data_IF_709602013576
#
_entry.id   IF_709602013576
#
_cell.length_a   1.000
_cell.length_b   1.000
_cell.length_c   1.000
_cell.angle_alpha   90.00
_cell.angle_beta   90.00
_cell.angle_gamma   90.00
#
_symmetry.space_group_name_H-M   'P 1'
#
loop_
_entity.id
_entity.type
_entity.pdbx_description
1 polymer ?
#
# COMPACT_ATOMS: atom_id res chain seq x y z
N UNK A 1 8.38 0.08 -21.99
CA UNK A 1 7.71 -0.98 -22.88
C UNK A 1 6.45 -0.24 -22.96
N UNK A 2 6.36 0.08 -24.15
CA UNK A 2 4.60 0.78 -24.58
C UNK A 2 3.50 -0.53 -24.37
N UNK A 3 2.91 -0.62 -23.01
CA UNK A 3 2.27 -1.61 -23.00
C UNK A 3 0.87 -0.53 -23.73
N UNK A 4 0.48 -1.13 -24.88
CA UNK A 4 -0.76 -0.68 -26.07
C UNK A 4 -2.01 -1.47 -25.39
N UNK A 5 -2.82 -0.47 -25.21
CA UNK A 5 -4.62 -0.85 -25.44
C UNK A 5 -4.21 -2.48 -26.23
N UNK A 6 -4.26 -2.54 -26.83
CA UNK A 6 -4.31 -3.70 -27.89
C UNK A 6 -3.69 -5.27 -26.80
N UNK A 7 -2.49 -5.10 -26.19
CA UNK A 7 -1.68 -5.67 -25.27
C UNK A 7 -3.07 -6.05 -23.93
N UNK A 8 -3.21 -4.78 -23.36
CA UNK A 8 -5.17 -5.06 -22.19
C UNK A 8 -5.68 -6.04 -22.72
N UNK A 9 -5.96 -5.37 -24.00
CA UNK A 9 -7.52 -6.37 -24.57
C UNK A 9 -7.78 -7.71 -25.05
N UNK A 10 -6.39 -8.00 -25.77
CA UNK A 10 -6.13 -9.71 -25.88
C UNK A 10 -5.93 -10.64 -24.99
N UNK A 11 -5.51 -9.75 -23.97
CA UNK A 11 -5.61 -11.18 -22.49
C UNK A 11 -6.96 -11.01 -22.62
N UNK A 12 -7.70 -9.70 -21.86
CA UNK A 12 -9.06 -9.66 -20.69
C UNK A 12 -9.95 -10.77 -22.04
N UNK A 13 -9.44 -10.62 -23.53
CA UNK A 13 -10.55 -11.53 -24.71
C UNK A 13 -10.35 -13.14 -24.37
N UNK A 14 -9.89 -13.46 -23.55
CA UNK A 14 -9.88 -15.30 -23.63
C UNK A 14 -10.21 -16.28 -23.09
N UNK A 15 -11.08 -15.22 -21.71
CA UNK A 15 -11.72 -15.78 -20.38
C UNK A 15 -13.61 -15.71 -20.54
N UNK A 16 -13.92 -14.99 -22.02
CA UNK A 16 -15.56 -15.03 -21.63
C UNK A 16 -15.90 -15.45 -23.07
N UNK A 17 -17.14 -15.51 -22.85
CA UNK A 17 -18.11 -16.75 -23.69
C UNK A 17 -19.23 -15.77 -24.77
N UNK A 18 -19.41 -14.85 -24.21
CA UNK A 18 -20.71 -13.63 -24.64
C UNK A 18 -19.51 -12.63 -25.83
N UNK A 19 -19.59 -12.64 -26.54
CA UNK A 19 -19.02 -12.26 -28.09
C UNK A 19 -19.13 -10.47 -28.08
N UNK A 20 -20.54 -10.00 -28.12
CA UNK A 20 -21.32 -8.84 -28.13
C UNK A 20 -20.68 -7.81 -27.15
N UNK A 21 -21.21 -8.47 -25.89
CA UNK A 21 -21.26 -7.37 -24.51
C UNK A 21 -19.00 -7.02 -24.56
N UNK A 22 -18.75 -8.35 -24.69
CA UNK A 22 -16.98 -8.61 -24.85
C UNK A 22 -16.51 -7.04 -25.98
N UNK A 23 -16.72 -6.91 -27.13
CA UNK A 23 -16.80 -5.98 -27.94
C UNK A 23 -17.03 -4.84 -27.89
N UNK A 24 -18.03 -4.53 -26.85
CA UNK A 24 -18.67 -2.86 -26.57
C UNK A 24 -17.15 -2.44 -25.23
N UNK A 25 -17.63 -3.29 -24.33
CA UNK A 25 -16.62 -3.27 -23.36
C UNK A 25 -14.93 -2.72 -23.91
N UNK A 26 -14.23 -3.82 -24.92
CA UNK A 26 -13.46 -3.48 -25.68
C UNK A 26 -13.13 -1.74 -25.80
N UNK A 27 -13.85 -1.49 -26.14
CA UNK A 27 -13.81 -0.45 -27.20
C UNK A 27 -13.84 1.01 -26.12
N UNK A 28 -14.76 0.90 -25.14
CA UNK A 28 -14.91 1.56 -24.04
C UNK A 28 -13.35 1.83 -23.39
N UNK A 29 -12.76 0.49 -23.07
CA UNK A 29 -11.90 -0.09 -22.32
C UNK A 29 -10.20 1.11 -22.89
N UNK A 30 -10.40 0.46 -24.57
CA UNK A 30 -9.25 1.00 -25.43
C UNK A 30 -9.59 2.94 -25.37
N UNK A 31 -10.62 3.26 -25.25
CA UNK A 31 -10.85 5.16 -25.44
C UNK A 31 -10.64 5.45 -23.49
N UNK A 32 -10.77 4.62 -22.95
CA UNK A 32 -10.27 4.88 -21.43
C UNK A 32 -8.71 4.67 -20.89
N UNK A 33 -8.21 3.77 -21.83
CA UNK A 33 -6.67 3.33 -21.50
C UNK A 33 -5.70 4.54 -22.30
N UNK A 34 -6.54 4.53 -23.75
CA UNK A 34 -5.69 5.58 -24.71
C UNK A 34 -6.12 7.28 -24.16
N UNK A 35 -6.98 7.53 -23.59
CA UNK A 35 -7.12 8.60 -23.25
C UNK A 35 -6.28 9.19 -22.20
N UNK A 36 -6.03 8.32 -20.51
CA UNK A 36 -5.62 8.04 -20.08
C UNK A 36 -3.69 8.18 -20.11
N UNK A 37 -3.75 7.28 -21.03
CA UNK A 37 -1.82 7.16 -21.33
C UNK A 37 -1.52 8.28 -21.97
N UNK A 38 -2.98 9.13 -22.86
CA UNK A 38 -2.78 10.67 -23.62
C UNK A 38 -2.55 11.74 -22.42
N UNK A 39 -3.09 12.00 -21.34
CA UNK A 39 -2.97 12.16 -20.17
C UNK A 39 -1.53 12.49 -19.62
N UNK A 40 -1.19 11.06 -19.43
CA UNK A 40 0.12 10.54 -18.96
C UNK A 40 1.41 11.10 -19.66
N UNK A 41 1.11 10.89 -20.70
CA UNK A 41 2.32 11.04 -21.97
C UNK A 41 2.35 12.85 -22.15
N UNK A 42 1.72 13.54 -21.69
CA UNK A 42 1.85 14.98 -21.66
C UNK A 42 1.84 15.45 -20.15
N UNK A 43 1.83 14.84 -19.42
CA UNK A 43 2.08 14.92 -17.69
C UNK A 43 3.85 15.23 -17.66
N UNK A 44 4.08 13.84 -18.52
CA UNK A 44 5.82 13.73 -18.04
C UNK A 44 6.60 14.75 -18.71
N UNK A 45 6.18 15.75 -18.88
CA UNK A 45 7.22 16.72 -19.67
C UNK A 45 8.02 17.26 -18.46
N UNK A 46 7.95 17.53 -17.59
CA UNK A 46 9.08 18.20 -16.52
C UNK A 46 9.44 17.31 -15.20
N UNK A 47 10.80 17.68 -15.25
CA UNK A 47 12.00 17.45 -14.64
C UNK A 47 12.43 15.68 -15.00
N UNK A 48 13.62 15.40 -14.81
CA UNK A 48 14.84 13.95 -14.90
C UNK A 48 15.31 14.36 -13.57
N UNK A 49 15.37 13.57 -12.52
CA UNK A 49 16.68 12.92 -11.68
C UNK A 49 17.46 12.27 -11.83
N UNK A 50 18.72 12.62 -11.52
CA UNK A 50 19.75 11.89 -11.86
C UNK A 50 19.68 10.64 -10.90
N UNK A 51 20.04 9.75 -11.80
CA UNK A 51 20.42 8.09 -10.93
C UNK A 51 21.69 8.05 -11.56
N UNK A 52 22.48 8.58 -9.74
CA UNK A 52 23.81 7.43 -9.83
C UNK A 52 23.85 5.97 -9.10
N UNK A 53 24.52 4.98 -9.60
CA UNK A 53 24.73 4.16 -9.27
C UNK A 53 25.94 3.64 -8.16
N UNK A 54 25.84 3.26 -7.28
CA UNK A 54 27.03 2.74 -6.26
C UNK A 54 26.66 1.68 -5.14
N UNK A 55 26.89 0.54 -5.99
CA UNK A 55 26.96 -0.53 -5.54
C UNK A 55 28.76 -0.94 -4.65
N UNK A 56 28.65 -0.93 -3.40
CA UNK A 56 29.67 -0.93 -2.85
C UNK A 56 30.00 -2.53 -2.74
N UNK A 57 31.37 -3.34 -2.76
CA UNK A 57 30.87 -5.09 -2.69
C UNK A 57 31.67 -5.11 -1.11
N UNK A 58 31.13 -5.97 -0.55
CA UNK A 58 32.03 -6.72 0.62
C UNK A 58 31.40 -8.57 0.56
N UNK A 59 32.23 -9.20 -0.28
CA UNK A 59 32.34 -10.11 -0.45
C UNK A 59 32.30 -11.84 1.05
N UNK A 60 31.62 -11.79 1.34
CA UNK A 60 31.29 -13.22 2.87
C UNK A 60 31.38 -14.58 1.48
N UNK A 61 32.33 -15.03 1.47
CA UNK A 61 31.84 -16.37 1.27
C UNK A 61 30.77 -17.73 2.14
N UNK A 62 29.56 -17.92 1.88
CA UNK A 62 29.27 -19.60 2.45
C UNK A 62 28.44 -20.15 1.31
N UNK A 63 28.60 -21.21 0.82
CA UNK A 63 28.16 -22.44 0.73
C UNK A 63 26.62 -22.76 1.04
N UNK A 64 25.87 -22.62 -0.17
CA UNK A 64 24.50 -23.63 0.21
C UNK A 64 23.55 -23.22 -1.05
N UNK A 65 23.33 -24.10 -2.01
CA UNK A 65 21.88 -24.37 -2.15
C UNK A 65 20.71 -23.51 -3.27
N UNK A 66 20.57 -23.25 -3.97
CA UNK A 66 19.56 -23.12 -4.54
C UNK A 66 18.50 -22.66 -4.73
N UNK A 67 18.38 -21.00 -5.17
CA UNK A 67 17.51 -20.52 -4.68
C UNK A 67 17.40 -19.43 -6.11
N UNK A 68 17.46 -19.44 -7.28
CA UNK A 68 16.82 -18.30 -8.50
C UNK A 68 15.50 -17.69 -7.93
N UNK A 69 15.98 -16.29 -6.80
CA UNK A 69 14.51 -15.72 -6.27
C UNK A 69 13.67 -15.22 -7.68
N UNK A 70 12.46 -16.00 -8.15
CA UNK A 70 11.24 -15.44 -8.97
C UNK A 70 10.94 -14.42 -8.46
N UNK A 71 11.43 -13.56 -9.89
CA UNK A 71 11.43 -12.27 -9.80
C UNK A 71 9.56 -12.53 -9.66
N UNK A 72 8.52 -11.73 -9.09
CA UNK A 72 7.39 -10.84 -9.16
C UNK A 72 7.12 -10.76 -10.54
N UNK A 73 6.20 -11.19 -11.50
CA UNK A 73 5.50 -11.22 -12.75
C UNK A 73 4.97 -9.98 -12.56
N UNK A 74 4.41 -9.26 -13.92
CA UNK A 74 3.75 -7.65 -14.03
C UNK A 74 2.23 -8.25 -13.56
N UNK A 75 1.47 -7.49 -13.17
CA UNK A 75 0.32 -7.75 -12.38
C UNK A 75 -0.37 -7.18 -13.55
N UNK A 76 -0.03 -6.01 -14.33
CA UNK A 76 -0.67 -5.93 -15.71
C UNK A 76 -0.86 -6.56 -16.75
N UNK A 77 0.59 -7.23 -17.23
CA UNK A 77 0.36 -8.40 -17.95
C UNK A 77 -0.39 -9.98 -17.31
N UNK A 78 -0.20 -10.09 -16.69
CA UNK A 78 -1.18 -11.24 -15.83
C UNK A 78 -2.55 -10.81 -15.12
N UNK A 79 -2.89 -9.87 -15.34
CA UNK A 79 -4.22 -9.21 -15.25
C UNK A 79 -5.25 -10.56 -15.31
N UNK A 80 -5.20 -11.32 -16.37
CA UNK A 80 -6.45 -12.10 -16.41
C UNK A 80 -6.59 -13.58 -15.20
N UNK A 81 -5.14 -13.51 -14.80
CA UNK A 81 -5.03 -14.68 -13.77
C UNK A 81 -5.32 -13.96 -12.33
N UNK A 82 -5.35 -12.61 -12.19
CA UNK A 82 -5.59 -11.55 -10.97
C UNK A 82 -7.54 -12.02 -11.35
N UNK A 83 -8.20 -11.48 -12.39
CA UNK A 83 -9.43 -11.73 -12.72
C UNK A 83 -10.08 -13.45 -12.33
N UNK A 84 -9.54 -14.39 -13.14
CA UNK A 84 -9.52 -15.28 -12.61
C UNK A 84 -9.75 -15.94 -11.76
N UNK A 85 -8.77 -15.40 -10.64
CA UNK A 85 -8.28 -15.81 -9.19
C UNK A 85 -10.05 -14.43 -8.37
N UNK A 86 -10.69 -14.03 -8.90
CA UNK A 86 -11.81 -13.28 -8.50
C UNK A 86 -13.10 -13.53 -8.73
N UNK A 87 -12.64 -14.74 -9.94
CA UNK A 87 -14.05 -15.29 -9.90
C UNK A 87 -15.07 -16.05 -8.63
N UNK A 88 -16.32 -16.14 -9.36
CA UNK A 88 -17.18 -16.20 -7.67
C UNK A 88 -16.49 -15.92 -6.39
N UNK A 89 -16.01 -14.85 -6.30
CA UNK A 89 -15.78 -14.11 -5.09
C UNK A 89 -16.00 -13.05 -4.41
N UNK A 90 -15.89 -12.52 -3.66
CA UNK A 90 -15.66 -11.47 -2.75
C UNK A 90 -15.26 -10.22 -2.84
N UNK A 91 -14.45 -9.71 -3.40
CA UNK A 91 -12.85 -8.84 -3.44
C UNK A 91 -13.37 -8.00 -2.34
N UNK A 92 -11.51 -7.54 -1.80
CA UNK A 92 -11.63 -6.74 -0.88
C UNK A 92 -9.99 -6.09 -1.29
N UNK A 93 -9.83 -4.67 -1.47
CA UNK A 93 -9.01 -3.91 -2.12
C UNK A 93 -8.43 -3.65 -0.23
N UNK A 94 -6.80 -3.50 -0.52
CA UNK A 94 -6.26 -2.83 0.93
C UNK A 94 -4.72 -2.60 0.30
N UNK A 95 -4.87 -1.53 0.28
CA UNK A 95 -4.11 -0.09 -0.11
C UNK A 95 -3.00 0.88 1.02
N UNK A 96 -1.41 0.63 0.42
CA UNK A 96 -0.38 1.63 1.28
C UNK A 96 -0.46 2.67 0.55
N UNK A 97 -0.34 3.91 1.25
CA UNK A 97 0.02 4.98 0.77
C UNK A 97 1.21 5.54 -0.12
N UNK A 98 2.10 5.62 0.21
CA UNK A 98 3.20 6.46 0.42
C UNK A 98 4.29 5.59 -0.51
N UNK A 99 4.52 5.40 -1.69
CA UNK A 99 5.21 4.87 -2.57
C UNK A 99 4.33 3.91 -3.55
N UNK A 100 3.07 3.59 -3.39
CA UNK A 100 2.07 3.35 -3.78
C UNK A 100 1.01 4.07 -4.57
N UNK A 101 -0.05 5.18 -3.34
CA UNK A 101 -0.82 5.56 -3.89
C UNK A 101 -0.39 7.23 -4.56
N UNK A 102 0.70 7.35 -3.60
CA UNK A 102 1.05 8.51 -3.70
C UNK A 102 2.63 8.31 -4.23
N UNK A 103 3.16 9.73 -5.28
CA UNK A 103 4.74 9.74 -5.49
C UNK A 103 5.71 9.36 -4.04
N UNK A 104 7.08 8.93 -3.98
CA UNK A 104 7.85 9.24 -3.09
C UNK A 104 8.37 10.61 -2.92
N UNK A 105 8.12 11.39 -2.34
CA UNK A 105 8.70 13.15 -2.37
C UNK A 105 9.94 13.62 -1.37
N UNK A 106 10.63 14.19 -1.56
CA UNK A 106 11.01 14.95 -0.37
C UNK A 106 10.57 15.51 0.79
N UNK A 107 9.33 16.12 0.72
CA UNK A 107 8.90 16.85 1.85
C UNK A 107 7.41 15.77 1.92
N UNK A 108 8.05 14.76 3.33
CA UNK A 108 6.42 14.40 3.44
C UNK A 108 5.12 15.01 3.63
N UNK A 109 5.21 16.36 3.65
CA UNK A 109 3.86 16.78 3.69
C UNK A 109 3.43 17.54 2.54
N UNK A 110 3.92 16.92 1.09
CA UNK A 110 3.93 17.09 0.20
C UNK A 110 3.54 15.83 -1.05
N UNK A 111 3.59 14.57 0.32
CA UNK A 111 3.00 13.55 -0.34
C UNK A 111 1.41 13.09 -1.28
N UNK A 112 0.74 13.89 -1.58
CA UNK A 112 -0.35 13.84 -2.09
C UNK A 112 -0.40 13.28 -3.09
N UNK A 113 -1.64 12.68 -3.42
CA UNK A 113 -2.36 11.64 -3.99
C UNK A 113 -3.25 12.22 -5.55
N UNK A 114 -3.00 12.43 -6.71
CA UNK A 114 -3.17 13.16 -7.79
C UNK A 114 -4.93 12.46 -7.70
N UNK A 115 -5.78 14.29 -8.69
CA UNK A 115 -7.11 13.85 -8.73
C UNK A 115 -7.27 12.74 -9.59
N UNK A 116 -6.86 11.93 -10.14
CA UNK A 116 -6.76 11.07 -11.21
C UNK A 116 -6.56 9.11 -10.51
N UNK A 117 -5.78 9.44 -9.57
CA UNK A 117 -5.58 8.49 -8.62
C UNK A 117 -6.84 8.39 -7.79
N UNK A 118 -6.96 9.46 -6.87
CA UNK A 118 -8.47 9.64 -6.02
C UNK A 118 -9.50 9.13 -6.67
N UNK A 119 -9.81 9.54 -7.97
CA UNK A 119 -10.84 9.26 -8.40
C UNK A 119 -11.11 7.82 -8.92
N UNK A 120 -9.87 7.02 -9.40
CA UNK A 120 -9.78 5.68 -9.67
C UNK A 120 -10.18 4.97 -7.67
N UNK A 121 -9.43 5.47 -6.67
CA UNK A 121 -9.76 4.46 -5.71
C UNK A 121 -11.21 5.03 -5.24
N UNK A 122 -11.81 6.21 -5.24
CA UNK A 122 -13.35 6.37 -5.25
C UNK A 122 -13.94 6.00 -6.06
N UNK A 123 -14.05 5.37 -7.45
CA UNK A 123 -14.76 4.02 -8.50
C UNK A 123 -14.78 2.91 -7.62
N UNK A 124 -13.20 2.24 -7.50
CA UNK A 124 -13.14 1.16 -7.20
C UNK A 124 -13.90 0.81 -5.65
N UNK A 125 -13.53 1.68 -4.87
CA UNK A 125 -14.58 1.54 -3.46
C UNK A 125 -15.82 1.70 -3.63
N UNK A 126 -16.75 1.71 -5.04
CA UNK A 126 -18.32 1.41 -5.27
C UNK A 126 -18.29 0.01 -5.35
N UNK A 127 -17.52 -1.04 -5.93
CA UNK A 127 -17.81 -2.05 -6.26
C UNK A 127 -17.36 -3.11 -4.94
N UNK A 128 -16.08 -2.66 -4.48
CA UNK A 128 -15.27 -3.40 -3.38
C UNK A 128 -15.19 -2.87 -2.55
N UNK A 129 -14.63 -3.17 -1.13
CA UNK A 129 -14.62 -2.41 0.31
C UNK A 129 -13.40 -2.43 -0.25
N UNK A 130 -13.14 -0.99 0.05
CA UNK A 130 -11.79 -0.91 0.04
C UNK A 130 -11.29 -0.13 1.48
N UNK A 131 -9.57 -0.51 1.55
CA UNK A 131 -9.12 -0.12 3.23
C UNK A 131 -7.49 0.73 2.46
N UNK A 132 -7.03 2.03 3.54
CA UNK A 132 -6.02 2.37 3.00
C UNK A 132 -5.09 1.86 4.70
N UNK A 133 -3.98 1.14 4.22
CA UNK A 133 -2.83 0.78 5.14
C UNK A 133 -1.79 1.67 4.95
N UNK A 134 -1.46 2.67 6.25
CA UNK A 134 -0.73 3.15 6.00
C UNK A 134 0.50 3.55 7.61
N UNK A 135 1.43 3.95 7.34
CA UNK A 135 2.57 4.39 8.25
C UNK A 135 2.04 5.86 9.24
N UNK A 136 1.31 6.25 8.08
CA UNK A 136 1.23 7.97 8.81
C UNK A 136 -0.10 7.46 9.64
N UNK A 137 -0.20 8.61 10.72
CA UNK A 137 -1.94 8.90 11.28
C UNK A 137 -2.69 8.55 10.43
N UNK A 138 -3.96 8.11 10.82
CA UNK A 138 -5.22 8.28 10.35
C UNK A 138 -5.85 9.12 10.15
N UNK A 139 -5.53 10.32 10.60
CA UNK A 139 -6.31 11.48 10.08
C UNK A 139 -5.32 11.89 8.83
N UNK A 140 -4.12 12.17 9.03
CA UNK A 140 -3.03 12.70 7.74
C UNK A 140 -3.30 11.83 6.72
N UNK A 141 -3.17 10.43 6.52
CA UNK A 141 -3.70 9.94 5.46
C UNK A 141 -4.98 10.09 5.03
N UNK A 142 -6.10 10.85 5.49
CA UNK A 142 -7.50 11.10 5.64
C UNK A 142 -7.68 12.53 4.97
N UNK A 143 -6.88 13.59 5.27
CA UNK A 143 -6.44 14.55 4.90
C UNK A 143 -5.91 14.95 3.31
N UNK A 144 -4.87 13.98 3.20
CA UNK A 144 -4.43 13.57 1.76
C UNK A 144 -5.29 12.96 1.46
N UNK A 145 -6.40 11.92 1.10
CA UNK A 145 -7.03 11.18 0.53
C UNK A 145 -8.42 11.55 0.39
N UNK A 146 -8.93 12.19 1.34
CA UNK A 146 -9.98 12.99 1.46
C UNK A 146 -11.54 11.79 0.81
N UNK A 147 -11.68 11.13 1.21
CA UNK A 147 -12.46 9.82 0.96
C UNK A 147 -12.99 9.48 1.85
N UNK A 148 -14.47 9.66 2.14
CA UNK A 148 -15.32 8.95 3.16
C UNK A 148 -15.94 7.69 3.00
N UNK A 149 -15.72 6.79 1.62
CA UNK A 149 -16.31 5.82 1.50
C UNK A 149 -14.97 4.26 1.43
N UNK A 150 -14.24 4.86 1.76
CA UNK A 150 -13.47 3.98 2.18
C UNK A 150 -12.84 3.60 3.85
N UNK A 151 -11.85 2.54 4.13
CA UNK A 151 -11.55 2.21 5.32
C UNK A 151 -10.00 3.40 5.55
N UNK A 152 -9.19 3.41 6.95
CA UNK A 152 -8.46 3.75 6.78
C UNK A 152 -7.83 3.26 8.38
N UNK A 153 -6.71 2.60 8.05
CA UNK A 153 -5.81 2.12 8.57
C UNK A 153 -4.78 3.02 8.98
N UNK A 154 -4.14 3.90 10.13
CA UNK A 154 -3.00 4.52 10.36
C UNK A 154 -2.03 3.80 11.46
N UNK A 155 -1.18 4.62 11.56
CA UNK A 155 0.41 4.29 12.08
C UNK A 155 0.46 3.02 12.11
N UNK A 156 0.36 2.28 10.53
CA UNK A 156 1.00 0.80 10.54
C UNK A 156 -0.71 -0.19 11.29
N UNK A 157 -1.24 0.71 11.01
CA UNK A 157 -2.74 -0.37 11.29
C UNK A 157 -2.77 -0.32 12.63
N UNK A 158 -2.17 0.39 13.44
CA UNK A 158 -2.40 0.40 14.98
C UNK A 158 -3.86 1.37 15.44
N UNK A 159 -3.80 2.32 14.38
CA UNK A 159 -5.46 3.13 14.65
C UNK A 159 -6.32 2.71 13.37
N UNK A 160 -6.80 1.94 13.70
CA UNK A 160 -7.95 1.56 13.03
C UNK A 160 -9.79 1.85 13.47
N UNK A 161 -9.99 2.92 12.04
CA UNK A 161 -11.83 2.67 12.81
C UNK A 161 -12.71 2.16 11.94
N UNK A 162 -13.51 1.10 12.27
CA UNK A 162 -14.24 0.17 11.29
C UNK A 162 -15.76 0.21 12.27
N UNK A 163 -16.66 0.31 11.28
CA UNK A 163 -17.71 -0.43 11.51
C UNK A 163 -18.35 -1.48 11.23
N UNK A 164 -18.54 -1.93 12.74
CA UNK A 164 -19.22 -3.45 12.42
C UNK A 164 -20.68 -3.64 11.95
N UNK A 165 -20.82 -4.71 11.41
CA UNK A 165 -22.06 -5.08 11.10
C UNK A 165 -22.50 -5.96 12.01
N UNK A 166 -23.10 -5.99 12.85
CA UNK A 166 -23.01 -7.27 13.86
C UNK A 166 -23.92 -8.33 13.46
N UNK A 167 -23.27 -9.05 13.48
CA UNK A 167 -23.60 -10.75 13.09
C UNK A 167 -24.85 -11.50 13.31
N UNK A 168 -25.23 -11.02 14.82
CA UNK A 168 -26.51 -11.90 15.38
C UNK A 168 -27.45 -10.86 16.05
N UNK A 169 -28.29 -9.55 14.87
CA UNK A 169 -29.21 -9.32 15.77
C UNK A 169 -29.77 -8.75 14.30
N UNK A 170 -30.91 -9.56 14.82
CA UNK A 170 -32.04 -8.99 13.82
C UNK A 170 -32.87 -7.64 13.78
N UNK A 171 -32.67 -6.76 14.38
CA UNK A 171 -32.99 -5.14 14.62
C UNK A 171 -32.54 -4.09 14.04
N UNK A 172 -32.81 -3.48 13.52
CA UNK A 172 -32.36 -2.16 12.36
C UNK A 172 -31.42 -1.70 12.95
N UNK A 173 -29.67 -1.96 12.02
CA UNK A 173 -28.39 -2.08 12.08
C UNK A 173 -27.91 -0.63 12.86
N UNK A 174 -28.23 -0.04 13.77
CA UNK A 174 -26.77 1.18 13.91
C UNK A 174 -25.13 0.02 13.63
N UNK A 175 -24.75 0.81 13.14
CA UNK A 175 -23.73 0.51 12.88
C UNK A 175 -22.76 1.14 13.85
N UNK A 176 -21.97 0.38 14.46
CA UNK A 176 -21.05 0.92 16.10
C UNK A 176 -19.58 0.84 15.13
N UNK A 177 -19.58 2.17 15.12
CA UNK A 177 -18.49 2.64 14.93
C UNK A 177 -17.13 1.98 16.12
N UNK A 178 -16.60 1.04 16.01
CA UNK A 178 -15.17 0.85 16.94
C UNK A 178 -14.05 1.01 16.81
N UNK A 179 -13.60 2.00 17.58
CA UNK A 179 -12.12 2.30 17.72
C UNK A 179 -11.40 1.32 17.96
N UNK A 180 -10.09 0.83 17.13
CA UNK A 180 -9.24 -0.42 17.44
C UNK A 180 -7.98 0.05 17.62
N UNK A 181 -7.49 0.52 18.73
CA UNK A 181 -5.78 0.99 19.27
C UNK A 181 -5.31 0.02 19.79
N UNK A 182 -4.65 -1.30 19.36
CA UNK A 182 -4.06 -2.27 20.59
C UNK A 182 -2.84 -1.54 21.02
N UNK A 183 -2.19 -0.62 20.83
CA UNK A 183 -0.95 0.32 21.20
C UNK A 183 -1.54 1.59 22.57
N UNK A 184 -2.68 1.26 22.62
CA UNK A 184 -2.92 2.96 23.16
C UNK A 184 -2.59 3.05 24.41
N UNK A 185 -2.31 2.20 25.42
CA UNK A 185 -1.03 2.23 26.80
C UNK A 185 0.08 2.66 26.04
N UNK A 186 0.54 3.38 24.97
CA UNK A 186 2.07 3.77 24.58
C UNK A 186 1.89 4.99 24.11
N UNK A 187 0.49 5.87 24.23
CA UNK A 187 0.30 7.01 23.33
C UNK A 187 1.07 8.22 24.68
N UNK A 188 1.39 8.20 25.11
CA UNK A 188 1.77 9.21 26.51
C UNK A 188 3.42 8.58 26.25
N UNK A 189 3.89 8.14 26.10
CA UNK A 189 5.59 7.64 25.98
C UNK A 189 5.57 7.99 24.36
N UNK A 190 4.97 7.65 23.65
CA UNK A 190 5.11 8.00 22.35
C UNK A 190 5.12 9.75 22.15
N UNK A 191 4.56 10.56 22.68
CA UNK A 191 4.57 11.70 22.77
C UNK A 191 5.50 12.09 23.98
N UNK A 192 5.83 11.26 24.51
CA UNK A 192 7.30 11.94 25.26
C UNK A 192 8.94 11.85 24.20
N UNK A 193 8.95 10.07 23.67
CA UNK A 193 10.16 10.27 23.09
C UNK A 193 9.94 11.27 21.57
N UNK A 194 8.73 11.63 21.31
CA UNK A 194 8.40 12.53 20.30
C UNK A 194 9.21 13.96 20.65
N UNK A 195 8.79 14.23 21.35
CA UNK A 195 9.28 15.61 21.99
C UNK A 195 11.04 15.50 22.13
N UNK A 196 11.47 14.41 22.77
CA UNK A 196 12.63 13.92 22.55
C UNK A 196 13.53 13.83 21.46
N UNK A 197 13.32 13.38 20.45
CA UNK A 197 13.12 13.42 19.00
C UNK A 197 13.28 14.65 18.27
N UNK A 198 12.28 15.36 18.89
CA UNK A 198 12.27 16.80 17.85
C UNK A 198 13.42 17.53 18.53
N UNK A 199 14.20 17.40 20.03
CA UNK A 199 14.99 18.43 20.46
C UNK A 199 16.31 17.77 20.19
N UNK A 200 16.81 16.69 20.26
CA UNK A 200 18.09 16.41 20.11
C UNK A 200 18.16 16.28 18.42
N UNK A 201 17.28 15.89 17.24
CA UNK A 201 17.02 16.06 15.78
C UNK A 201 17.46 17.72 15.34
N UNK A 202 17.00 19.14 16.33
CA UNK A 202 16.93 20.22 15.87
C UNK A 202 17.92 20.99 14.94
N UNK A 203 18.99 20.13 15.77
CA UNK A 203 20.88 21.16 15.42
C UNK A 203 21.26 20.19 13.82
N UNK A 204 20.53 19.01 13.27
CA UNK A 204 20.75 18.56 12.40
C UNK A 204 20.04 18.88 11.14
N UNK A 205 20.64 19.49 10.44
CA UNK A 205 20.06 20.26 8.97
C UNK A 205 19.68 19.14 8.45
N UNK A 206 18.22 19.43 8.10
CA UNK A 206 17.58 18.35 6.86
C UNK A 206 16.66 17.43 7.71
N UNK A 207 16.85 17.22 8.99
CA UNK A 207 16.60 16.35 9.80
C UNK A 207 14.79 16.70 10.00
N UNK A 208 13.90 16.33 10.17
CA UNK A 208 12.27 16.50 10.68
C UNK A 208 11.95 15.12 11.21
N UNK A 209 10.94 15.50 12.35
CA UNK A 209 10.40 14.55 13.43
C UNK A 209 8.84 14.74 13.31
N UNK A 210 8.71 13.46 12.99
CA UNK A 210 6.77 13.25 12.53
C UNK A 210 6.42 12.73 13.89
N UNK A 211 5.34 13.59 13.95
CA UNK A 211 4.33 12.24 14.88
C UNK A 211 2.94 11.63 14.52
N UNK A 212 3.26 10.66 14.31
CA UNK A 212 2.25 9.59 13.49
C UNK A 212 1.24 8.51 14.67
N UNK A 213 1.10 9.47 15.94
CA UNK A 213 0.53 8.72 16.86
C UNK A 213 1.06 7.43 17.93
N UNK A 214 0.85 6.43 16.92
CA UNK A 214 1.63 5.18 17.37
C UNK A 214 2.71 5.17 16.72
N UNK A 215 3.27 6.01 15.65
CA UNK A 215 4.65 5.58 15.48
C UNK A 215 5.60 7.42 15.27
N UNK A 216 6.24 6.92 15.61
CA UNK A 216 7.18 8.66 15.55
C UNK A 216 8.97 8.56 14.17
N UNK A 217 8.11 9.33 13.11
CA UNK A 217 9.22 9.23 12.10
C UNK A 217 10.33 10.08 12.13
N UNK A 218 11.17 9.64 11.70
CA UNK A 218 12.87 10.59 12.26
C UNK A 218 13.33 10.49 10.04
N UNK A 219 12.93 11.60 9.69
CA UNK A 219 13.37 11.96 8.47
C UNK A 219 14.97 12.44 7.95
N UNK A 220 15.32 11.41 7.33
CA UNK A 220 17.09 11.85 7.24
C UNK A 220 17.42 12.00 5.17
N UNK A 221 16.06 12.44 5.12
CA UNK A 221 16.13 12.43 3.55
C UNK A 221 17.09 13.69 2.96
N UNK A 222 16.37 14.56 3.79
CA UNK A 222 17.36 15.98 3.11
C UNK A 222 18.54 16.08 4.07
N UNK A 223 18.90 15.16 4.88
CA UNK A 223 20.59 15.46 5.64
C UNK A 223 21.49 15.04 4.77
N UNK A 224 22.45 15.72 4.95
CA UNK A 224 23.53 15.05 4.18
C UNK A 224 24.17 14.36 4.15
N UNK A 225 24.55 13.47 3.51
CA UNK A 225 24.88 11.62 3.94
C UNK A 225 26.00 11.39 4.66
N UNK A 226 26.68 12.54 4.98
CA UNK A 226 28.03 12.54 6.09
C UNK A 226 27.24 12.23 7.79
N UNK A 227 26.30 12.78 7.55
CA UNK A 227 25.80 13.15 8.79
C UNK A 227 24.57 11.96 9.15
N UNK A 228 24.17 10.78 8.16
CA UNK A 228 23.27 9.79 8.49
C UNK A 228 23.85 8.89 9.59
N UNK A 229 24.68 8.92 9.85
CA UNK A 229 25.10 7.75 11.12
C UNK A 229 24.41 8.48 12.27
N UNK A 230 25.23 9.92 12.11
CA UNK A 230 25.33 10.60 13.22
C UNK A 230 23.56 10.56 13.90
N UNK A 231 22.33 11.14 12.70
CA UNK A 231 21.16 11.00 12.84
C UNK A 231 20.49 9.64 13.74
N UNK A 232 21.19 8.34 13.02
CA UNK A 232 21.27 6.69 13.91
C UNK A 232 22.13 7.03 15.39
N UNK A 233 22.75 7.36 15.50
CA UNK A 233 22.91 7.20 16.88
C UNK A 233 22.11 8.55 18.03
N UNK A 234 21.58 9.32 17.08
CA UNK A 234 20.87 9.83 18.47
C UNK A 234 19.36 9.66 18.12
N UNK A 235 19.10 9.05 17.24
CA UNK A 235 17.84 8.51 18.14
C UNK A 235 17.83 7.23 18.88
N UNK A 236 18.93 6.74 18.59
CA UNK A 236 19.19 5.13 19.04
C UNK A 236 19.62 5.63 20.76
N UNK A 237 20.46 6.57 21.33
CA UNK A 237 20.84 7.11 22.28
C UNK A 237 19.34 7.47 23.14
N UNK A 238 18.23 8.19 22.26
CA UNK A 238 16.97 8.56 22.99
C UNK A 238 16.52 7.34 23.40
N UNK A 239 16.41 6.50 22.53
CA UNK A 239 15.76 5.09 22.62
C UNK A 239 16.45 4.10 23.91
N UNK A 240 17.52 4.85 24.32
CA UNK A 240 17.81 4.01 25.68
C UNK A 240 16.88 3.89 26.76
N UNK A 241 16.06 5.14 27.25
CA UNK A 241 15.34 5.52 28.16
C UNK A 241 13.77 4.76 27.73
N UNK A 242 13.63 4.62 26.42
CA UNK A 242 12.27 3.58 25.79
C UNK A 242 12.83 2.39 25.72
N UNK A 243 12.94 1.35 26.51
CA UNK A 243 12.90 -0.16 26.17
C UNK A 243 12.08 -0.50 25.87
N UNK A 244 10.70 0.23 25.91
CA UNK A 244 9.33 -0.76 25.26
C UNK A 244 9.34 -0.09 23.62
N UNK A 245 9.89 0.76 22.76
CA UNK A 245 9.82 0.90 22.04
C UNK A 245 11.06 0.43 20.67
N UNK A 246 10.78 0.39 19.75
CA UNK A 246 11.81 -0.12 18.34
C UNK A 246 12.05 0.92 17.33
N UNK A 247 13.03 0.65 17.36
CA UNK A 247 13.45 1.39 15.84
C UNK A 247 13.72 0.71 14.56
N UNK A 248 12.92 0.82 13.39
CA UNK A 248 12.77 0.51 12.09
C UNK A 248 13.67 0.86 11.30
N UNK A 249 14.32 0.66 10.09
CA UNK A 249 14.28 1.54 8.64
C UNK A 249 13.46 1.71 7.85
N UNK A 250 12.95 2.72 7.52
CA UNK A 250 11.71 2.76 6.06
C UNK A 250 13.22 3.36 4.98
N UNK A 251 12.23 3.62 3.89
CA UNK A 251 13.13 4.50 2.91
C UNK A 251 13.52 5.88 3.20
N UNK A 252 14.65 6.19 3.91
CA UNK A 252 15.17 7.39 4.18
C UNK A 252 14.58 7.74 5.83
N UNK A 253 13.96 7.07 6.55
CA UNK A 253 13.67 7.21 7.50
C UNK A 253 13.44 6.26 8.68
N UNK A 254 13.66 6.64 10.19
CA UNK A 254 14.16 6.17 11.12
C UNK A 254 12.83 6.15 11.86
N UNK A 255 11.64 4.85 12.06
CA UNK A 255 10.32 4.92 12.94
C UNK A 255 10.63 3.98 13.64
N UNK A 256 10.22 5.12 14.99
CA UNK A 256 10.18 4.33 16.15
C UNK A 256 8.63 4.06 16.85
N UNK A 257 8.57 2.78 16.89
CA UNK A 257 6.98 2.41 17.50
C UNK A 257 7.45 1.35 18.71
N UNK A 258 6.47 1.19 19.16
CA UNK A 258 5.46 -0.02 20.44
C UNK A 258 6.41 -1.44 20.32
N UNK A 259 6.38 -1.61 20.89
CA UNK A 259 6.87 -3.54 21.11
C UNK A 259 6.38 -4.30 21.08
N UNK A 260 5.03 -4.54 20.12
CA UNK A 260 3.67 -5.30 20.65
C UNK A 260 3.66 -6.06 19.34
N UNK A 261 3.12 -7.28 19.39
CA UNK A 261 2.86 -8.37 18.25
C UNK A 261 2.14 -7.63 17.24
N UNK A 262 2.32 -6.46 16.84
CA UNK A 262 1.16 -5.86 15.72
C UNK A 262 2.25 -5.61 14.45
N UNK A 263 1.62 -5.67 13.28
CA UNK A 263 2.33 -4.84 12.15
C UNK A 263 0.81 -5.15 10.97
N UNK A 264 1.27 -5.00 9.72
CA UNK A 264 0.31 -4.71 8.99
C UNK A 264 -0.56 -5.48 8.22
N UNK A 265 0.36 -6.66 8.24
CA UNK A 265 -0.42 -8.03 8.05
C UNK A 265 -1.53 -8.03 8.85
N UNK A 266 -1.13 -7.83 10.41
CA UNK A 266 -3.08 -8.19 11.21
C UNK A 266 -3.53 -6.97 11.05
N UNK A 267 -3.27 -5.64 10.79
CA UNK A 267 -4.01 -5.06 10.33
C UNK A 267 -5.08 -5.46 9.70
N UNK A 268 -4.58 -6.31 8.05
CA UNK A 268 -5.30 -6.96 6.84
C UNK A 268 -6.10 -7.53 7.85
N UNK A 269 -5.70 -8.81 8.64
CA UNK A 269 -6.84 -9.53 9.14
C UNK A 269 -7.98 -8.93 10.20
N UNK A 270 -6.94 -8.27 10.66
CA UNK A 270 -8.36 -7.61 11.62
C UNK A 270 -9.52 -7.10 10.85
N UNK A 271 -9.30 -5.94 9.63
CA UNK A 271 -10.03 -5.64 8.95
C UNK A 271 -10.82 -6.62 8.10
N UNK A 272 -10.42 -7.88 7.98
CA UNK A 272 -10.80 -8.63 7.02
C UNK A 272 -12.04 -9.52 8.33
N UNK A 273 -11.66 -9.79 9.40
CA UNK A 273 -12.86 -10.53 10.35
C UNK A 273 -13.47 -9.06 10.22
N UNK A 274 -13.27 -8.11 11.04
CA UNK A 274 -14.46 -6.66 11.77
C UNK A 274 -15.02 -6.55 10.55
N UNK A 275 -15.22 -6.86 8.46
CA UNK A 275 -15.80 -6.66 8.16
C UNK A 275 -16.68 -7.72 7.50
N UNK A 276 -16.43 -8.88 8.03
CA UNK A 276 -16.87 -10.37 7.75
C UNK A 276 -16.82 -11.10 6.79
N UNK A 277 -15.19 -10.66 6.46
CA UNK A 277 -14.64 -11.20 5.08
C UNK A 277 -13.72 -12.34 4.98
N UNK A 278 -13.63 -12.76 6.13
CA UNK A 278 -11.78 -13.46 6.82
C UNK A 278 -12.44 -14.83 6.57
N UNK A 279 -13.47 -15.42 5.43
CA UNK A 279 -13.84 -16.83 4.75
C UNK A 279 -12.64 -16.69 3.80
N UNK A 280 -11.61 -17.12 3.42
CA UNK A 280 -10.79 -17.78 2.54
C UNK A 280 -11.25 -18.40 1.29
N UNK A 281 -12.32 -19.23 1.54
CA UNK A 281 -12.82 -19.82 0.38
C UNK A 281 -13.84 -18.91 -0.59
N UNK A 282 -14.64 -18.04 -0.16
CA UNK A 282 -14.96 -17.35 -0.98
C UNK A 282 -14.98 -15.58 -0.75
N UNK A 283 -13.53 -15.26 -0.39
CA UNK A 283 -13.45 -13.68 -0.54
C UNK A 283 -11.57 -13.97 -0.88
N UNK A 284 -11.60 -12.41 -1.94
CA UNK A 284 -10.05 -12.33 -2.49
C UNK A 284 -9.97 -11.41 -2.04
N UNK A 285 -8.95 -11.51 -1.09
CA UNK A 285 -8.20 -10.01 -0.82
C UNK A 285 -6.90 -10.13 -1.47
N UNK A 286 -6.75 -8.34 -2.15
CA UNK A 286 -6.13 -7.62 -2.86
C UNK A 286 -5.43 -7.25 -1.86
N UNK A 287 -3.67 -6.96 -1.83
CA UNK A 287 -2.97 -5.91 -0.91
C UNK A 287 -2.14 -4.98 -1.97
N UNK A 288 -1.85 -3.65 -2.01
CA UNK A 288 -0.90 -3.04 -3.33
C UNK A 288 -0.21 -2.06 -1.70
N UNK A 289 1.32 -2.66 -2.22
CA UNK A 289 2.34 -2.00 -1.50
C UNK A 289 4.16 -1.86 -1.77
N UNK A 290 4.55 -0.72 -1.68
CA UNK A 290 5.89 -0.66 -1.86
C UNK A 290 7.22 -0.83 -1.14
N UNK A 291 7.02 -0.79 0.12
CA UNK A 291 8.38 -0.83 1.69
C UNK A 291 7.90 -2.17 1.94
N UNK A 292 8.51 -2.41 2.74
CA UNK A 292 9.70 -3.63 3.76
C UNK A 292 8.21 -3.89 4.37
N UNK A 293 7.37 -2.69 5.25
CA UNK A 293 6.21 -3.04 6.09
C UNK A 293 5.10 -3.93 5.15
N UNK A 294 4.73 -3.59 3.63
CA UNK A 294 4.10 -4.60 3.17
C UNK A 294 3.69 -5.79 3.20
N UNK A 295 5.20 -6.28 3.34
CA UNK A 295 5.87 -7.56 3.29
C UNK A 295 4.82 -8.47 4.34
N UNK A 296 4.79 -7.88 5.23
CA UNK A 296 3.61 -8.21 6.15
C UNK A 296 2.35 -8.69 5.52
N UNK A 297 1.82 -8.09 5.00
CA UNK A 297 0.55 -8.12 4.71
C UNK A 297 0.36 -9.51 3.18
N UNK A 298 1.83 -8.95 2.58
CA UNK A 298 1.83 -10.21 1.21
C UNK A 298 1.91 -11.79 1.88
N UNK A 299 2.36 -11.41 3.10
CA UNK A 299 2.83 -12.89 3.84
C UNK A 299 1.88 -13.54 4.09
N UNK A 300 0.68 -12.45 4.90
CA UNK A 300 -0.67 -12.91 5.49
C UNK A 300 -1.17 -13.62 4.12
N UNK A 301 -1.65 -12.84 3.13
CA UNK A 301 -1.97 -13.07 1.81
C UNK A 301 -1.72 -14.49 1.33
N UNK A 302 -0.78 -14.51 0.66
CA UNK A 302 0.01 -15.86 0.57
C UNK A 302 -0.41 -16.97 1.46
N UNK A 303 -0.19 -17.16 2.91
CA UNK A 303 -0.82 -18.03 3.75
C UNK A 303 -1.69 -18.29 3.62
N UNK A 304 -2.89 -17.30 3.24
CA UNK A 304 -4.70 -17.85 2.74
C UNK A 304 -4.70 -18.45 1.80
N UNK A 305 -3.90 -18.56 1.35
CA UNK A 305 -4.13 -19.70 -0.05
C UNK A 305 -4.75 -18.47 -1.51
N UNK A 306 -6.14 -18.03 -0.92
CA UNK A 306 -6.78 -17.48 -2.29
C UNK A 306 -6.43 -15.77 -2.10
N UNK A 307 -5.47 -15.44 -1.74
CA UNK A 307 -5.13 -14.09 -1.54
C UNK A 307 -3.85 -13.44 -3.00
N UNK A 308 -4.05 -12.41 -3.29
CA UNK A 308 -3.45 -11.73 -3.94
C UNK A 308 -2.46 -10.14 -3.80
N UNK A 309 -1.02 -10.52 -3.02
CA UNK A 309 -0.25 -9.36 -2.63
C UNK A 309 0.57 -8.88 -4.29
N UNK A 310 0.57 -7.86 -4.68
CA UNK A 310 1.40 -6.90 -5.44
C UNK A 310 2.32 -5.66 -4.83
N UNK A 311 3.53 -6.29 -5.22
CA UNK A 311 4.29 -5.15 -5.09
C UNK A 311 4.32 -3.97 -6.01
N UNK A 312 5.14 -2.61 -4.99
CA UNK A 312 5.03 -1.40 -6.13
C UNK A 312 6.89 -1.58 -6.18
N UNK A 313 7.17 -1.39 -6.83
CA UNK A 313 9.08 -1.47 -7.22
C UNK A 313 9.19 -1.00 -8.33
N UNK A 314 10.10 0.26 -8.82
CA UNK A 314 10.84 0.12 -10.35
C UNK A 314 11.71 -1.14 -10.70
N UNK A 315 12.20 -1.47 -9.22
CA UNK A 315 13.52 -2.53 -9.64
C UNK A 315 12.67 -4.06 -9.12
N UNK A 316 12.83 -4.81 -10.36
CA UNK A 316 12.93 -6.10 -9.20
C UNK A 316 13.29 -6.80 -8.26
N UNK A 317 12.70 -6.96 -6.85
CA UNK A 317 13.45 -7.47 -5.32
C UNK A 317 12.71 -8.67 -5.29
N UNK A 318 13.26 -9.41 -4.08
CA UNK A 318 12.65 -10.31 -3.36
C UNK A 318 11.28 -10.09 -2.96
N UNK A 319 9.97 -10.94 -2.49
CA UNK A 319 8.79 -10.63 -2.14
C UNK A 319 8.19 -11.01 -2.23
N UNK A 320 7.12 -11.37 -1.23
CA UNK A 320 6.25 -12.20 -0.53
C UNK A 320 4.96 -12.12 -1.74
N UNK A 321 5.24 -10.99 -1.98
CA UNK A 321 3.77 -10.41 -3.32
C UNK A 321 4.17 -11.51 -4.22
N UNK A 322 3.10 -11.96 -5.21
CA UNK A 322 2.78 -12.71 -6.51
C UNK A 322 2.70 -11.88 -8.02
N UNK A 323 2.54 -10.90 -7.64
CA UNK A 323 3.11 -10.06 -8.73
C UNK A 323 3.77 -8.36 -8.22
N UNK A 324 3.68 -7.72 -9.37
CA UNK A 324 4.10 -6.30 -9.25
C UNK A 324 4.12 -5.21 -10.00
N UNK A 325 4.13 -4.12 -9.41
CA UNK A 325 3.76 -2.75 -10.20
C UNK A 325 5.01 -1.87 -10.34
N UNK A 326 5.24 -1.62 -11.25
CA UNK A 326 6.56 -0.56 -11.31
C UNK A 326 6.46 0.90 -10.41
N UNK A 327 4.94 1.72 -10.01
CA UNK A 327 5.06 2.86 -9.41
C UNK A 327 3.88 3.09 -9.76
N UNK A 328 3.34 4.28 -8.81
CA UNK A 328 2.06 4.97 -8.92
C UNK A 328 1.54 4.95 -10.24
N UNK A 329 2.09 5.28 -11.02
CA UNK A 329 1.23 5.29 -12.69
C UNK A 329 0.89 4.50 -12.99
N UNK A 330 1.54 2.91 -12.97
CA UNK A 330 0.93 1.65 -12.80
C UNK A 330 -0.33 1.33 -12.44
N UNK A 331 0.12 1.95 -10.42
CA UNK A 331 -1.36 1.45 -9.64
C UNK A 331 -2.37 2.30 -10.03
N UNK A 332 -2.39 3.43 -10.87
CA UNK A 332 -3.64 3.86 -11.52
C UNK A 332 -4.30 3.08 -12.20
N UNK A 333 -3.89 2.21 -12.95
CA UNK A 333 -4.22 1.39 -14.08
C UNK A 333 -4.80 0.12 -13.48
N UNK A 334 -4.15 -0.22 -12.44
CA UNK A 334 -5.13 -1.79 -12.43
C UNK A 334 -6.25 -1.42 -11.52
N UNK A 335 -6.75 -0.52 -10.77
CA UNK A 335 -8.49 -0.17 -10.14
C UNK A 335 -9.12 0.10 -11.51
N UNK A 336 -9.01 0.94 -12.27
CA UNK A 336 -10.06 1.02 -13.64
C UNK A 336 -9.76 -0.23 -13.87
N UNK A 337 -8.86 -0.80 -14.40
CA UNK A 337 -9.09 -2.72 -14.63
C UNK A 337 -10.48 -3.31 -14.23
N UNK A 338 -9.80 -2.96 -12.46
CA UNK A 338 -10.91 -4.11 -11.69
C UNK A 338 -12.69 -3.36 -11.59
N UNK A 339 -12.20 -2.21 -11.99
CA UNK A 339 -13.82 -1.17 -12.28
C UNK A 339 -14.33 -1.95 -13.51
N UNK A 340 -13.69 -1.74 -14.45
CA UNK A 340 -13.85 -2.42 -15.76
C UNK A 340 -14.26 -4.17 -15.35
N UNK A 341 -13.70 -4.93 -14.39
CA UNK A 341 -13.71 -5.86 -14.63
C UNK A 341 -15.24 -6.19 -13.73
N UNK A 342 -15.35 -5.39 -12.47
CA UNK A 342 -16.51 -5.25 -11.20
C UNK A 342 -17.97 -5.07 -12.52
N UNK A 343 -17.71 -4.27 -13.44
CA UNK A 343 -18.78 -3.84 -14.28
C UNK A 343 -19.42 -4.76 -15.26
N UNK A 344 -18.33 -6.08 -15.93
CA UNK A 344 -18.24 -7.16 -16.18
C UNK A 344 -19.11 -8.10 -15.12
N UNK A 345 -18.61 -8.31 -14.37
CA UNK A 345 -19.34 -9.33 -13.35
C UNK A 345 -20.97 -8.85 -12.59
N UNK A 346 -20.87 -7.99 -12.73
CA UNK A 346 -22.28 -7.56 -12.48
C UNK A 346 -23.66 -7.15 -13.76
N UNK A 347 -23.21 -7.47 -14.61
CA UNK A 347 -24.18 -7.76 -16.23
C UNK A 347 -24.58 -8.43 -15.66
N UNK A 348 -26.14 -9.06 -15.59
CA UNK A 348 -26.95 -10.03 -15.73
C UNK A 348 -26.29 -10.40 -17.46
N UNK A 349 -26.26 -11.78 -17.30
CA UNK A 349 -25.87 -12.97 -18.21
C UNK A 349 -27.08 -12.60 -19.48
#
# INVERSE_FOLDING_TARGET
>A
MKISANFLLNNCARTYTNKKTLKKCKRELVEVVDGLVGVMMTSSNREKPDIESGYDGSSDEDSTENSRAEICPSALCFFDQIVASAQDKKVVLFLDYDGTLSPIVNDPEKAFMSSEMRATVKSVAKHFPTAIVSGRSRDKVFDFVKLTEIYYAGSHGMDILASFADSDSTIEKTKETKLFQPANEFLTMITEVSKSLIEVTKAIKGATVENNKFCVSVHYRNVDKKNWKLVAQVVNNVLKDFPSLKVSTGRKVLEVRPMINWDKGKAVEFLLRSLGLDDSETVLPIYIGDDKTDEDAFKVLRERKNGCGILVSQVPKKSEAFFMLRGPSEVVILPVMLNFFAALLIMPS
#
